data_IF_167911188655
#
_entry.id   IF_167911188655
#
_cell.length_a   1.000
_cell.length_b   1.000
_cell.length_c   1.000
_cell.angle_alpha   90.00
_cell.angle_beta   90.00
_cell.angle_gamma   90.00
#
_symmetry.space_group_name_H-M   'P 1'
#
loop_
_entity.id
_entity.type
_entity.pdbx_description
1 polymer ?
#
# COMPACT_ATOMS: atom_id res chain seq x y z
N UNK A 1 7.15 -12.66 -26.80
CA UNK A 1 7.50 -11.81 -25.49
C UNK A 1 8.15 -10.26 -26.25
N UNK A 2 7.20 -9.54 -25.35
CA UNK A 2 8.13 -8.02 -25.75
C UNK A 2 9.77 -8.14 -24.55
N UNK A 3 10.21 -7.45 -25.56
CA UNK A 3 12.13 -7.46 -25.02
C UNK A 3 11.64 -5.69 -24.11
N UNK A 4 11.97 -6.15 -23.10
CA UNK A 4 12.33 -4.84 -21.77
C UNK A 4 13.43 -4.32 -21.88
N UNK A 5 14.05 -3.61 -22.32
CA UNK A 5 15.08 -2.67 -22.57
C UNK A 5 16.03 -1.82 -21.45
N UNK A 6 14.51 -1.18 -20.76
CA UNK A 6 15.02 -0.31 -19.28
C UNK A 6 14.21 -0.13 -18.77
N UNK A 7 14.22 0.38 -17.53
CA UNK A 7 13.22 0.67 -16.31
C UNK A 7 12.00 1.63 -17.17
N UNK A 8 12.11 2.22 -18.07
CA UNK A 8 10.88 2.89 -18.75
C UNK A 8 9.83 1.83 -19.40
N UNK A 9 10.45 0.71 -19.88
CA UNK A 9 9.62 -0.11 -20.68
C UNK A 9 8.88 -0.99 -19.31
N UNK A 10 9.21 -1.14 -18.40
CA UNK A 10 8.61 -1.86 -17.17
C UNK A 10 7.18 -0.90 -16.71
N UNK A 11 7.87 0.51 -16.77
CA UNK A 11 6.40 1.73 -16.53
C UNK A 11 5.67 1.60 -17.60
N UNK A 12 5.51 1.58 -18.79
CA UNK A 12 5.06 1.70 -19.55
C UNK A 12 4.19 0.63 -19.43
N UNK A 13 4.92 -0.47 -19.30
CA UNK A 13 4.17 -2.07 -19.44
C UNK A 13 3.09 -1.90 -18.34
N UNK A 14 4.03 -1.66 -16.72
CA UNK A 14 2.71 -1.10 -15.63
C UNK A 14 1.56 -1.01 -15.90
N UNK A 15 1.83 0.48 -16.89
CA UNK A 15 0.53 1.68 -17.04
C UNK A 15 -0.59 0.84 -18.25
N UNK A 16 -0.06 -0.14 -19.41
CA UNK A 16 -0.68 -0.72 -20.24
C UNK A 16 -1.87 -1.23 -19.93
N UNK A 17 -3.05 -0.77 -20.40
CA UNK A 17 -4.58 -1.50 -20.46
C UNK A 17 -5.00 -2.90 -20.71
N UNK A 18 -5.28 -4.19 -20.81
CA UNK A 18 -5.17 -5.12 -20.97
C UNK A 18 -4.08 -5.91 -20.96
N UNK A 19 -2.84 -5.20 -20.06
CA UNK A 19 -1.74 -6.47 -19.68
C UNK A 19 -2.03 -7.81 -18.87
N UNK A 20 -1.23 -9.04 -19.47
CA UNK A 20 -2.01 -10.05 -18.81
C UNK A 20 -1.49 -10.28 -17.52
N UNK A 21 -2.36 -11.16 -16.48
CA UNK A 21 -1.65 -11.48 -14.96
C UNK A 21 -0.12 -11.73 -15.04
N UNK A 22 0.15 -12.37 -15.90
CA UNK A 22 1.26 -12.88 -16.04
C UNK A 22 2.62 -11.78 -15.84
N UNK A 23 2.08 -10.75 -16.93
CA UNK A 23 2.93 -10.02 -17.08
C UNK A 23 3.40 -9.29 -15.49
N UNK A 24 2.03 -9.04 -15.93
CA UNK A 24 2.02 -7.79 -14.03
C UNK A 24 2.59 -8.59 -13.25
N UNK A 25 2.35 -9.84 -12.68
CA UNK A 25 3.24 -10.27 -11.68
C UNK A 25 5.04 -10.59 -12.22
N UNK A 26 5.49 -10.71 -13.61
CA UNK A 26 6.75 -10.23 -13.67
C UNK A 26 6.82 -8.57 -13.19
N UNK A 27 6.65 -8.00 -13.62
CA UNK A 27 6.49 -7.02 -13.63
C UNK A 27 6.70 -6.02 -11.84
N UNK A 28 5.74 -6.89 -10.87
CA UNK A 28 5.47 -7.05 -9.35
C UNK A 28 7.04 -7.66 -8.88
N UNK A 29 7.28 -8.31 -9.38
CA UNK A 29 9.15 -9.03 -8.94
C UNK A 29 10.01 -7.70 -9.45
N UNK A 30 9.79 -7.23 -10.38
CA UNK A 30 11.36 -6.50 -10.40
C UNK A 30 11.27 -5.36 -9.76
N UNK A 31 12.36 -4.77 -8.85
CA UNK A 31 13.25 -4.23 -8.28
C UNK A 31 12.96 -2.74 -8.59
N UNK A 32 11.81 -2.11 -8.97
CA UNK A 32 11.55 -0.73 -9.45
C UNK A 32 10.51 0.00 -8.52
N UNK A 33 10.53 0.62 -7.41
CA UNK A 33 9.76 1.38 -6.86
C UNK A 33 8.46 1.95 -7.61
N UNK A 34 9.50 3.09 -8.61
CA UNK A 34 8.17 3.43 -9.62
C UNK A 34 6.76 2.55 -10.41
N UNK A 35 7.70 1.19 -10.49
CA UNK A 35 6.47 0.43 -11.04
C UNK A 35 5.73 -0.40 -9.94
N UNK A 36 6.18 -0.46 -9.09
CA UNK A 36 4.90 -1.15 -7.86
C UNK A 36 3.99 -0.28 -7.61
N UNK A 37 4.12 1.30 -7.71
CA UNK A 37 3.10 2.45 -7.44
C UNK A 37 2.37 2.37 -8.91
N UNK A 38 2.94 2.18 -10.06
CA UNK A 38 2.05 2.33 -11.29
C UNK A 38 1.22 1.23 -11.28
N UNK A 39 1.45 0.01 -10.73
CA UNK A 39 0.85 -1.04 -10.53
C UNK A 39 -0.46 -1.01 -9.51
N UNK A 40 0.34 -0.29 -8.18
CA UNK A 40 -0.94 -0.16 -7.07
C UNK A 40 -2.01 1.02 -7.91
N UNK A 41 -1.59 1.74 -8.78
CA UNK A 41 -2.55 2.91 -9.34
C UNK A 41 -4.13 1.90 -10.54
N UNK A 42 -3.84 0.95 -10.73
CA UNK A 42 -4.19 0.06 -11.56
C UNK A 42 -5.23 -0.36 -10.75
N UNK A 43 -6.29 0.25 -11.17
CA UNK A 43 -8.08 -0.08 -10.92
C UNK A 43 -7.86 -1.73 -11.00
N UNK A 44 -7.63 -2.51 -12.02
CA UNK A 44 -7.87 -3.74 -12.82
C UNK A 44 -6.68 -4.68 -11.68
N UNK A 45 -6.27 -4.15 -10.99
CA UNK A 45 -5.30 -5.20 -10.24
C UNK A 45 -5.46 -6.45 -9.52
N UNK A 46 -5.15 -7.20 -9.36
CA UNK A 46 -5.50 -8.64 -8.52
C UNK A 46 -5.74 -8.44 -7.35
N UNK A 47 -6.19 -8.78 -6.03
CA UNK A 47 -6.22 -8.89 -4.92
C UNK A 47 -4.51 -9.85 -4.41
N UNK A 48 -4.20 -10.66 -5.31
CA UNK A 48 -2.79 -11.43 -4.76
C UNK A 48 -1.79 -10.42 -5.17
N UNK A 49 -1.55 -9.48 -6.76
CA UNK A 49 -0.62 -8.65 -6.61
C UNK A 49 -0.68 -7.78 -5.87
N UNK A 50 -1.75 -7.19 -5.66
CA UNK A 50 -1.54 -6.23 -4.21
C UNK A 50 -0.95 -6.99 -2.92
N UNK A 51 -1.44 -8.15 -2.70
CA UNK A 51 -0.79 -8.57 -1.72
C UNK A 51 0.55 -8.86 -1.68
N UNK A 52 0.93 -9.17 -3.00
CA UNK A 52 2.72 -9.36 -3.16
C UNK A 52 3.38 -7.96 -2.93
N UNK A 53 2.93 -6.80 -3.49
CA UNK A 53 3.28 -5.28 -3.53
C UNK A 53 3.04 -5.00 -1.46
N UNK A 54 2.54 -4.92 -1.48
CA UNK A 54 1.99 -4.60 0.25
C UNK A 54 3.68 -5.60 0.68
N UNK A 55 4.00 -6.12 0.48
CA UNK A 55 5.24 -6.93 1.38
C UNK A 55 6.57 -6.57 0.55
N UNK A 56 6.10 -5.49 -0.19
CA UNK A 56 7.67 -4.60 -0.70
C UNK A 56 8.31 -4.46 0.29
N UNK A 57 9.43 -4.13 0.42
CA UNK A 57 10.23 -3.12 1.73
C UNK A 57 9.47 -1.86 1.32
N UNK A 58 9.19 -1.65 2.69
CA UNK A 58 8.22 0.13 2.48
C UNK A 58 9.38 0.96 3.53
N UNK A 59 10.20 1.39 2.81
CA UNK A 59 11.47 2.36 3.20
C UNK A 59 11.19 3.30 2.70
N UNK A 60 11.43 4.79 3.89
CA UNK A 60 11.03 5.80 3.51
C UNK A 60 9.67 6.39 2.63
N UNK A 61 9.96 7.43 1.93
CA UNK A 61 8.49 7.70 1.02
C UNK A 61 8.34 7.23 0.25
N UNK A 62 8.46 6.67 -0.70
CA UNK A 62 8.24 5.57 -1.85
C UNK A 62 7.69 4.77 -1.01
N UNK A 63 7.84 3.55 0.01
CA UNK A 63 7.04 2.61 0.91
C UNK A 63 5.75 3.13 1.53
N UNK A 64 5.92 4.30 1.99
CA UNK A 64 4.49 5.13 2.52
C UNK A 64 3.90 5.44 1.59
N UNK A 65 4.02 6.24 0.08
CA UNK A 65 3.42 6.20 -0.86
C UNK A 65 2.90 5.09 -1.52
N UNK A 66 3.42 3.40 -1.74
CA UNK A 66 3.14 2.68 -1.96
C UNK A 66 1.54 1.81 -1.49
N UNK A 67 1.75 1.98 -0.28
CA UNK A 67 1.22 1.76 1.24
C UNK A 67 0.20 2.09 1.08
N UNK A 68 0.02 3.44 1.13
CA UNK A 68 -1.50 4.40 0.88
C UNK A 68 -1.85 4.13 -0.37
N UNK A 69 -1.46 3.35 -1.62
CA UNK A 69 -1.87 3.44 -2.44
C UNK A 69 -2.90 2.25 -2.64
N UNK A 70 -2.22 0.95 -2.02
CA UNK A 70 -2.79 -0.36 -1.56
C UNK A 70 -3.59 -0.36 -0.39
N UNK A 71 -3.74 0.57 0.87
CA UNK A 71 -4.45 1.25 1.56
C UNK A 71 -6.27 1.49 0.89
N UNK A 72 -6.13 2.56 0.01
CA UNK A 72 -7.28 2.76 -0.96
C UNK A 72 -7.46 2.53 -2.03
N UNK A 73 -6.96 0.98 -2.37
CA UNK A 73 -7.29 0.14 -3.83
C UNK A 73 -8.48 -0.51 -3.46
N UNK A 74 -9.65 -0.55 -4.64
CA UNK A 74 -10.81 -0.39 -4.13
C UNK A 74 -10.86 -2.45 -4.49
N UNK A 75 -9.65 -2.87 -4.55
CA UNK A 75 -9.82 -4.45 -4.88
C UNK A 75 -8.94 -5.10 -4.01
N UNK A 76 -8.83 -4.06 -2.78
CA UNK A 76 -7.13 -4.45 -1.47
C UNK A 76 -8.49 -5.47 -0.54
N UNK A 77 -8.00 -6.50 -0.64
CA UNK A 77 -8.89 -7.21 0.21
C UNK A 77 -8.00 -7.52 1.88
N UNK A 78 -8.79 -8.10 2.75
CA UNK A 78 -8.66 -7.69 4.49
C UNK A 78 -7.36 -8.66 4.50
N UNK A 79 -6.79 -9.52 3.46
CA UNK A 79 -5.32 -10.25 4.14
C UNK A 79 -4.52 -8.93 3.28
N UNK A 80 -4.38 -8.52 2.42
CA UNK A 80 -3.84 -7.44 1.57
C UNK A 80 -4.03 -6.18 2.66
N UNK A 81 -4.76 -5.56 3.10
CA UNK A 81 -4.68 -4.86 4.20
C UNK A 81 -4.25 -4.62 5.93
N UNK A 82 -4.36 -6.06 6.01
CA UNK A 82 -3.63 -6.22 7.10
C UNK A 82 -1.90 -6.29 6.91
N UNK A 83 -1.72 -6.72 5.91
CA UNK A 83 -0.16 -6.45 5.65
C UNK A 83 0.19 -5.15 5.62
N UNK A 84 -0.44 -3.93 5.04
CA UNK A 84 -0.34 -2.78 5.01
C UNK A 84 -0.49 -2.69 6.86
N UNK A 85 -1.56 -2.78 7.11
CA UNK A 85 -1.23 -2.10 8.75
C UNK A 85 -0.04 -2.62 9.18
N UNK A 86 0.36 -4.14 9.70
CA UNK A 86 1.44 -4.45 9.98
C UNK A 86 3.09 -3.58 9.86
N UNK A 87 2.90 -3.28 8.13
CA UNK A 87 4.01 -2.11 7.42
C UNK A 87 3.65 -0.89 8.04
N UNK A 88 2.41 -0.61 8.09
CA UNK A 88 2.04 1.11 8.72
C UNK A 88 2.63 1.33 10.65
N UNK A 89 2.54 0.12 11.17
CA UNK A 89 2.90 0.17 12.92
C UNK A 89 4.21 0.13 13.05
N UNK A 90 5.46 -0.87 11.85
CA UNK A 90 6.80 -0.84 11.97
C UNK A 90 6.63 0.77 12.02
N UNK A 91 6.99 1.25 10.38
CA UNK A 91 6.84 2.58 10.15
C UNK A 91 6.71 3.45 11.70
N UNK A 92 5.77 3.47 12.11
CA UNK A 92 5.53 4.23 13.25
C UNK A 92 6.13 3.96 14.54
N UNK A 93 6.86 3.18 14.43
CA UNK A 93 7.62 1.98 15.61
C UNK A 93 9.09 2.75 15.33
N UNK A 94 9.50 3.12 13.89
CA UNK A 94 10.59 3.81 13.45
C UNK A 94 10.76 5.10 13.46
N UNK A 95 9.67 6.00 13.89
CA UNK A 95 9.52 7.36 14.33
C UNK A 95 9.14 8.01 12.72
N UNK A 96 8.69 7.10 11.70
CA UNK A 96 8.18 7.57 10.41
C UNK A 96 7.08 8.40 10.64
N UNK A 97 6.45 9.00 9.88
CA UNK A 97 4.85 9.39 9.75
C UNK A 97 4.32 8.75 8.53
N UNK A 98 3.68 7.44 8.63
CA UNK A 98 2.77 6.87 7.26
C UNK A 98 1.17 7.35 8.11
N UNK A 99 1.35 8.66 8.42
CA UNK A 99 -0.43 9.13 8.87
C UNK A 99 -1.16 8.68 7.77
N UNK A 100 -0.82 9.22 6.64
CA UNK A 100 -2.23 8.95 5.90
C UNK A 100 -2.18 7.71 4.96
N UNK A 101 -1.75 6.89 5.62
CA UNK A 101 -2.22 5.24 5.16
C UNK A 101 -2.92 4.72 6.22
N UNK A 102 -2.17 4.95 7.61
CA UNK A 102 -3.48 4.84 8.89
C UNK A 102 -4.51 5.20 8.44
N UNK A 103 -4.79 6.38 8.34
CA UNK A 103 -6.60 7.35 8.33
C UNK A 103 -7.08 6.77 6.69
N UNK A 104 -6.26 6.33 5.85
CA UNK A 104 -6.55 5.45 4.38
C UNK A 104 -7.34 4.19 5.16
N UNK A 105 -6.46 3.06 6.07
CA UNK A 105 -6.88 2.03 6.80
C UNK A 105 -8.24 2.33 7.52
N UNK A 106 -8.25 3.13 8.56
CA UNK A 106 -9.45 3.44 9.42
C UNK A 106 -10.87 3.35 8.97
N UNK A 107 -10.67 3.74 7.14
CA UNK A 107 -11.86 4.23 6.61
C UNK A 107 -12.43 2.68 5.41
N UNK A 108 -11.47 1.64 5.93
CA UNK A 108 -11.48 0.53 5.33
C UNK A 108 -12.69 -0.48 6.14
N UNK A 109 -13.65 -0.91 5.74
CA UNK A 109 -15.14 -2.20 6.29
C UNK A 109 -14.05 -3.66 6.59
N UNK A 110 -13.36 -4.01 5.75
CA UNK A 110 -12.28 -4.80 5.81
C UNK A 110 -11.58 -5.17 7.30
N UNK A 111 -11.22 -4.02 7.89
CA UNK A 111 -10.83 -3.98 9.05
C UNK A 111 -11.37 -3.31 9.97
N UNK A 112 -11.96 -3.97 11.10
CA UNK A 112 -12.54 -3.71 12.50
C UNK A 112 -11.50 -2.50 13.27
N UNK A 113 -12.60 -1.46 13.58
CA UNK A 113 -11.76 -0.65 14.30
C UNK A 113 -10.80 -0.84 15.58
N UNK A 114 -11.23 -1.75 15.95
CA UNK A 114 -10.45 -2.29 17.21
C UNK A 114 -9.02 -2.51 16.63
N UNK A 115 -8.81 -3.45 14.92
CA UNK A 115 -7.13 -3.42 14.66
C UNK A 115 -6.87 -2.36 14.22
N UNK A 116 -7.24 -1.11 14.08
CA UNK A 116 -6.74 -0.26 13.32
C UNK A 116 -6.07 1.28 14.27
N UNK A 117 -7.13 0.57 15.77
CA UNK A 117 -6.65 1.92 16.46
C UNK A 117 -5.48 1.36 17.61
N UNK A 118 -4.83 0.90 17.42
CA UNK A 118 -3.60 0.29 17.96
C UNK A 118 -2.67 1.13 17.57
N UNK A 119 -2.75 1.96 16.08
CA UNK A 119 -1.59 2.91 16.05
C UNK A 119 -1.94 4.03 16.64
N UNK A 120 -2.60 4.23 16.95
CA UNK A 120 -2.90 5.46 17.61
C UNK A 120 -1.72 5.62 19.09
N UNK A 121 -1.50 4.32 19.38
CA UNK A 121 -0.63 4.10 20.77
C UNK A 121 0.47 3.88 20.81
N UNK A 122 1.17 3.42 19.42
CA UNK A 122 2.59 3.89 18.67
C UNK A 122 3.15 4.84 19.14
N UNK A 123 4.67 4.78 19.37
CA UNK A 123 5.47 5.91 19.94
C UNK A 123 4.93 6.85 18.87
N UNK A 124 5.55 6.87 17.45
CA UNK A 124 5.60 7.49 16.39
C UNK A 124 4.37 7.94 16.29
N UNK A 125 2.93 7.83 17.43
CA UNK A 125 1.88 8.74 16.87
C UNK A 125 1.61 10.13 17.92
N UNK A 126 2.04 11.17 16.85
CA UNK A 126 1.35 12.46 17.28
C UNK A 126 0.55 12.34 17.80
N UNK A 127 0.45 13.08 18.85
CA UNK A 127 -1.58 13.93 19.18
C UNK A 127 -2.30 14.52 18.15
N UNK A 128 -1.83 15.27 17.44
CA UNK A 128 -2.80 15.21 16.00
C UNK A 128 -3.13 13.70 15.38
N UNK A 129 -2.28 13.36 15.00
CA UNK A 129 -2.92 12.01 14.26
C UNK A 129 -3.68 10.92 15.42
N UNK A 130 -3.42 11.03 16.41
CA UNK A 130 -4.24 10.27 17.67
C UNK A 130 -5.40 10.54 17.31
N UNK A 131 -5.79 12.24 17.55
CA UNK A 131 -7.32 12.81 17.06
C UNK A 131 -7.72 12.66 16.09
N UNK A 132 -7.06 12.60 15.03
CA UNK A 132 -7.52 12.43 13.61
C UNK A 132 -8.10 10.79 13.16
N UNK A 133 -6.96 9.91 13.76
CA UNK A 133 -7.39 9.02 13.88
C UNK A 133 -8.70 8.41 14.78
N UNK A 134 -9.14 8.89 15.69
CA UNK A 134 -10.04 8.51 16.50
C UNK A 134 -11.36 9.07 15.62
N UNK A 135 -11.17 10.12 15.36
CA UNK A 135 -12.45 10.45 14.16
C UNK A 135 -12.52 9.75 13.41
N UNK A 136 -11.42 9.43 12.44
CA UNK A 136 -11.22 8.15 11.24
C UNK A 136 -12.42 6.95 11.57
N UNK A 137 -12.49 6.78 12.84
CA UNK A 137 -12.89 5.50 13.02
C UNK A 137 -14.41 5.62 13.65
N UNK A 138 -14.53 6.69 13.73
CA UNK A 138 -16.02 6.80 14.44
C UNK A 138 -17.04 6.85 13.32
N UNK A 139 -16.89 7.16 12.15
CA UNK A 139 -17.53 6.84 10.75
C UNK A 139 -17.86 5.64 10.29
#
# INVERSE_FOLDING_TARGET
MRTLHGPKDYLELARAPGTPPEELARLAAADFPFVWRALAERPDLSTELLRSLARRPAAGWNGACLLGLIARHPNADREALLIVLAATADLLGRGERPYAVALALARRIELPAGEVSVLGGLAGASRRFRRGLRRALAH
#
